data_IF_773493148304
#
_entry.id   IF_773493148304
#
_cell.length_a   1.000
_cell.length_b   1.000
_cell.length_c   1.000
_cell.angle_alpha   90.00
_cell.angle_beta   90.00
_cell.angle_gamma   90.00
#
_symmetry.space_group_name_H-M   'P 1'
#
loop_
_entity.id
_entity.type
_entity.pdbx_description
1 polymer ?
#
# COMPACT_ATOMS: atom_id res chain seq x y z
N UNK A 1 7.07 14.70 -8.81
CA UNK A 1 7.66 15.12 -7.50
C UNK A 1 8.51 16.63 -7.99
N UNK A 2 9.10 16.44 -9.42
CA UNK A 2 9.82 17.64 -9.69
C UNK A 2 8.93 18.68 -10.61
N UNK A 3 7.90 18.17 -10.57
CA UNK A 3 7.04 19.38 -11.62
C UNK A 3 6.17 20.25 -10.40
N UNK A 4 6.04 19.83 -9.16
CA UNK A 4 5.58 20.40 -7.52
C UNK A 4 6.60 20.90 -7.02
N UNK A 5 7.77 21.36 -7.68
CA UNK A 5 9.17 21.65 -7.09
C UNK A 5 9.97 21.36 -6.24
N UNK A 6 9.64 19.71 -5.91
CA UNK A 6 11.12 19.58 -5.18
C UNK A 6 12.20 18.95 -6.05
N UNK A 7 13.31 18.88 -5.26
CA UNK A 7 14.40 18.29 -5.89
C UNK A 7 15.10 17.02 -5.15
N UNK A 8 16.51 16.59 -5.75
CA UNK A 8 16.92 15.30 -5.01
C UNK A 8 15.78 14.11 -4.56
N UNK A 9 14.73 13.70 -5.61
CA UNK A 9 13.58 13.26 -5.41
C UNK A 9 14.57 11.28 -5.35
N UNK A 10 14.16 10.65 -4.33
CA UNK A 10 15.11 9.31 -3.90
C UNK A 10 13.68 8.42 -3.66
N UNK A 11 13.50 7.51 -4.28
CA UNK A 11 12.27 6.24 -3.65
C UNK A 11 13.19 4.95 -2.89
N UNK A 12 12.98 5.26 -1.47
CA UNK A 12 13.76 4.43 -0.53
C UNK A 12 13.22 3.05 -0.41
N UNK A 13 12.12 2.88 -0.57
CA UNK A 13 11.42 2.04 -0.70
C UNK A 13 9.96 1.76 -1.23
N UNK A 14 10.17 0.00 -1.81
CA UNK A 14 8.51 -0.06 -3.00
C UNK A 14 7.80 -1.08 -1.73
N UNK A 15 6.93 -1.47 -1.35
CA UNK A 15 6.75 -2.46 -0.60
C UNK A 15 5.35 -2.81 -1.07
N UNK A 16 5.09 -4.24 -0.79
CA UNK A 16 3.62 -4.84 -0.66
C UNK A 16 3.23 -4.23 0.65
N UNK A 17 2.06 -3.93 0.56
CA UNK A 17 1.05 -3.99 2.02
C UNK A 17 0.77 -5.68 2.71
N UNK A 18 1.35 -5.51 3.59
CA UNK A 18 1.13 -7.04 3.99
C UNK A 18 0.23 -7.42 5.16
N UNK A 19 -0.35 -8.35 5.20
CA UNK A 19 -1.25 -8.71 6.44
C UNK A 19 -1.25 -8.30 8.03
N UNK A 20 0.24 -8.40 8.24
CA UNK A 20 0.56 -8.50 9.69
C UNK A 20 0.80 -6.39 9.72
N UNK A 21 0.60 -5.81 8.69
CA UNK A 21 0.85 -4.50 8.86
C UNK A 21 -0.89 -4.13 9.08
N UNK A 22 -1.54 -4.11 8.33
CA UNK A 22 -2.67 -4.27 7.66
C UNK A 22 -3.83 -5.15 8.07
N UNK A 23 -4.11 -5.69 8.97
CA UNK A 23 -5.60 -6.79 9.84
C UNK A 23 -6.44 -5.99 10.73
N UNK A 24 -7.58 -6.76 11.05
CA UNK A 24 -8.36 -6.49 11.91
C UNK A 24 -7.84 -7.00 13.29
N UNK A 25 -8.00 -6.30 13.95
CA UNK A 25 -7.72 -6.25 15.40
C UNK A 25 -8.77 -6.58 16.50
N UNK A 26 -8.80 -6.79 17.82
CA UNK A 26 -9.60 -6.11 18.77
C UNK A 26 -10.49 -4.88 19.22
N UNK A 27 -9.63 -4.37 18.79
CA UNK A 27 -9.81 -2.52 18.40
C UNK A 27 -10.63 -2.36 17.56
N UNK A 28 -10.51 -3.13 16.18
CA UNK A 28 -11.17 -2.35 14.81
C UNK A 28 -11.78 -3.76 14.37
N UNK A 29 -12.88 -3.86 14.37
CA UNK A 29 -14.42 -4.54 13.82
C UNK A 29 -14.91 -4.24 12.49
N UNK A 30 -14.17 -3.55 12.03
CA UNK A 30 -15.08 -3.87 10.28
C UNK A 30 -13.66 -4.11 9.31
N UNK A 31 -14.14 -3.87 7.98
CA UNK A 31 -13.26 -4.88 7.22
C UNK A 31 -11.93 -4.06 7.29
N UNK A 32 -10.91 -5.06 6.59
CA UNK A 32 -9.45 -4.46 6.67
C UNK A 32 -8.76 -5.04 5.33
N UNK A 33 -7.63 -5.62 5.01
CA UNK A 33 -6.84 -5.71 4.36
C UNK A 33 -7.32 -6.88 3.00
N UNK A 34 -7.62 -8.00 4.25
CA UNK A 34 -7.85 -9.32 3.47
C UNK A 34 -9.42 -9.47 3.16
N UNK A 35 -10.60 -8.62 3.51
CA UNK A 35 -11.75 -8.27 3.06
C UNK A 35 -11.69 -7.41 1.28
N UNK A 36 -10.39 -7.15 0.96
CA UNK A 36 -10.36 -5.62 -0.20
C UNK A 36 -9.38 -7.19 -0.96
N UNK A 37 -9.16 -8.28 -0.86
CA UNK A 37 -8.17 -9.11 -1.83
C UNK A 37 -8.54 -9.99 -2.22
N UNK A 38 -8.69 -10.54 -3.61
CA UNK A 38 -9.21 -11.56 -4.13
C UNK A 38 -8.94 -13.34 -2.78
N UNK A 39 -9.59 -14.07 -2.86
CA UNK A 39 -9.64 -14.52 -1.93
C UNK A 39 -8.65 -16.14 -2.55
N UNK A 40 -8.54 -16.11 -3.61
CA UNK A 40 -7.83 -17.23 -4.42
C UNK A 40 -6.47 -16.68 -5.11
N UNK A 41 -6.41 -15.50 -5.35
CA UNK A 41 -5.31 -14.46 -5.35
C UNK A 41 -5.04 -13.37 -4.99
N UNK A 42 -4.28 -13.09 -3.78
CA UNK A 42 -3.74 -12.14 -2.99
C UNK A 42 -3.04 -11.08 -3.85
N UNK A 43 -2.35 -11.29 -5.24
CA UNK A 43 -1.65 -10.73 -6.35
C UNK A 43 -3.00 -9.60 -6.42
N UNK A 44 -3.93 -9.49 -6.44
CA UNK A 44 -5.05 -8.79 -6.93
C UNK A 44 -6.09 -8.40 -5.72
N UNK A 45 -7.02 -7.07 -5.97
CA UNK A 45 -7.89 -6.71 -5.42
C UNK A 45 -9.07 -7.03 -5.64
N UNK A 46 -9.91 -7.32 -4.92
CA UNK A 46 -11.48 -8.09 -5.40
C UNK A 46 -12.00 -7.52 -6.69
N UNK A 47 -11.96 -5.71 -7.03
CA UNK A 47 -12.02 -5.20 -8.09
C UNK A 47 -11.42 -6.14 -9.37
N UNK A 48 -9.78 -6.98 -8.80
CA UNK A 48 -9.04 -7.64 -10.27
C UNK A 48 -7.92 -6.17 -10.27
N UNK A 49 -7.36 -5.19 -9.80
CA UNK A 49 -6.90 -4.47 -9.94
C UNK A 49 -5.48 -5.18 -8.95
N UNK A 50 -3.67 -4.91 -9.32
CA UNK A 50 -3.06 -5.18 -8.53
C UNK A 50 -3.05 -5.04 -7.16
N UNK A 51 -3.21 -6.02 -6.04
CA UNK A 51 -3.15 -5.71 -4.90
C UNK A 51 -2.30 -4.69 -4.23
N UNK A 52 -2.61 -3.61 -2.61
CA UNK A 52 -1.79 -2.25 -2.83
C UNK A 52 -0.33 -2.60 -2.63
N UNK A 53 -0.11 -1.70 -2.82
CA UNK A 53 1.51 -1.09 -2.65
C UNK A 53 1.98 -0.04 -2.27
N UNK A 54 2.80 0.33 -1.58
CA UNK A 54 3.24 1.47 -1.28
C UNK A 54 4.73 1.69 -1.27
N UNK A 55 4.75 3.31 -1.56
CA UNK A 55 5.98 3.84 -1.85
C UNK A 55 6.72 4.76 -1.31
N UNK A 56 8.08 4.77 -0.44
CA UNK A 56 8.46 5.62 0.59
C UNK A 56 9.27 6.62 -0.22
N UNK A 57 9.13 7.46 -0.39
CA UNK A 57 9.60 8.90 -1.06
C UNK A 57 10.44 10.15 -0.24
N UNK A 58 11.78 10.17 -0.52
CA UNK A 58 12.52 11.44 -0.07
C UNK A 58 12.54 12.45 -0.95
N UNK A 59 12.34 13.52 -0.95
CA UNK A 59 13.02 15.02 -1.57
C UNK A 59 13.15 16.13 -0.94
N UNK A 60 13.91 16.85 -1.17
CA UNK A 60 14.22 18.22 -0.68
C UNK A 60 13.10 19.16 -1.93
N UNK A 61 13.23 20.23 -1.09
CA UNK A 61 12.39 21.38 -1.48
C UNK A 61 13.73 22.70 -2.24
#
# INVERSE_FOLDING_TARGET
CYRVGFREVEVLAITKTDSNEQRKTPWIDTQSLEDFLQQDDNTKTIEGYPAPKRVYIKAKR
#
